data_IF_879505861217
#
_entry.id   IF_879505861217
#
_cell.length_a   1.000
_cell.length_b   1.000
_cell.length_c   1.000
_cell.angle_alpha   90.00
_cell.angle_beta   90.00
_cell.angle_gamma   90.00
#
_symmetry.space_group_name_H-M   'P 1'
#
loop_
_entity.id
_entity.type
_entity.pdbx_description
1 polymer ?
#
# COMPACT_ATOMS: atom_id res chain seq x y z
N UNK A 1 6.43 10.43 -24.46
CA UNK A 1 5.44 10.63 -23.38
C UNK A 1 5.60 11.42 -22.24
N UNK A 2 4.84 12.27 -21.80
CA UNK A 2 4.77 12.97 -20.56
C UNK A 2 5.27 12.35 -19.48
N UNK A 3 6.12 12.87 -18.81
CA UNK A 3 5.96 12.41 -17.03
C UNK A 3 5.92 13.49 -16.08
N UNK A 4 6.50 13.15 -14.74
CA UNK A 4 6.45 14.53 -13.87
C UNK A 4 7.87 13.76 -13.42
N UNK A 5 9.02 15.02 -13.33
CA UNK A 5 10.38 14.04 -13.13
C UNK A 5 11.05 15.22 -12.33
N UNK A 6 11.63 14.94 -11.49
CA UNK A 6 12.33 15.47 -10.20
C UNK A 6 13.36 16.25 -10.68
N UNK A 7 13.29 17.06 -10.35
CA UNK A 7 14.84 18.17 -9.96
C UNK A 7 15.26 17.95 -8.66
N UNK A 8 15.99 17.66 -7.77
CA UNK A 8 16.48 16.73 -6.79
C UNK A 8 17.53 18.30 -6.30
N UNK A 9 17.87 19.26 -7.27
CA UNK A 9 18.83 20.44 -6.86
C UNK A 9 18.32 21.27 -6.24
N UNK A 10 17.24 21.50 -6.83
CA UNK A 10 16.11 22.88 -6.36
C UNK A 10 14.73 22.19 -6.06
N UNK A 11 14.94 20.71 -5.90
CA UNK A 11 13.64 20.27 -4.82
C UNK A 11 12.17 20.61 -5.69
N UNK A 12 12.28 20.88 -6.71
CA UNK A 12 11.09 20.39 -7.57
C UNK A 12 11.01 19.77 -8.37
N UNK A 13 9.63 19.27 -9.22
CA UNK A 13 8.87 18.22 -10.07
C UNK A 13 8.41 19.44 -11.15
N UNK A 14 8.89 19.20 -12.51
CA UNK A 14 8.01 19.36 -14.01
C UNK A 14 7.59 19.04 -14.59
N UNK A 15 6.71 18.53 -15.50
CA UNK A 15 6.38 17.59 -16.40
C UNK A 15 7.38 17.97 -17.75
N UNK A 16 7.66 16.42 -18.18
CA UNK A 16 9.30 16.88 -19.24
C UNK A 16 8.57 15.68 -20.41
N UNK A 17 8.99 15.42 -21.07
CA UNK A 17 9.08 14.63 -22.52
C UNK A 17 9.76 13.73 -22.25
N UNK A 18 9.54 12.30 -22.51
CA UNK A 18 10.60 11.41 -22.06
C UNK A 18 10.57 10.61 -23.56
N UNK A 19 11.25 9.80 -23.65
CA UNK A 19 11.37 8.19 -24.67
C UNK A 19 9.82 7.40 -24.25
N UNK A 20 9.17 6.61 -24.74
CA UNK A 20 8.56 5.93 -24.87
C UNK A 20 9.00 4.79 -24.24
N UNK A 21 9.15 4.14 -23.00
CA UNK A 21 9.70 2.93 -22.49
C UNK A 21 9.03 1.64 -23.30
N UNK A 22 9.84 0.58 -23.12
CA UNK A 22 9.87 -1.09 -24.04
C UNK A 22 9.65 -1.48 -22.80
N UNK A 23 8.80 -2.72 -22.67
CA UNK A 23 8.47 -3.34 -21.33
C UNK A 23 9.69 -4.25 -21.74
N UNK A 24 10.71 -4.84 -20.71
CA UNK A 24 11.65 -6.06 -20.90
C UNK A 24 10.95 -7.39 -20.47
N UNK A 25 11.69 -8.14 -20.51
CA UNK A 25 10.71 -9.40 -20.08
C UNK A 25 9.90 -10.26 -18.93
N UNK A 26 8.76 -10.14 -19.18
CA UNK A 26 7.69 -10.64 -18.22
C UNK A 26 6.92 -9.05 -17.74
N UNK A 27 7.31 -7.85 -18.26
CA UNK A 27 6.47 -6.93 -18.64
C UNK A 27 5.39 -6.74 -19.03
N UNK A 28 4.78 -5.24 -18.46
CA UNK A 28 3.25 -4.81 -19.27
C UNK A 28 4.16 -2.94 -19.44
N UNK A 29 4.16 -2.97 -20.72
CA UNK A 29 3.56 -1.50 -20.91
C UNK A 29 2.33 -0.72 -20.91
N UNK A 30 1.63 -0.03 -20.33
CA UNK A 30 0.58 -0.15 -19.42
C UNK A 30 0.21 1.47 -20.01
N UNK A 31 -0.50 1.93 -20.40
CA UNK A 31 -1.06 3.36 -20.93
C UNK A 31 -1.95 4.06 -19.66
N UNK A 32 -1.85 4.78 -18.57
CA UNK A 32 -2.26 5.31 -17.67
C UNK A 32 -3.10 6.32 -17.37
N UNK A 33 -4.65 6.15 -16.97
CA UNK A 33 -5.48 6.30 -16.52
C UNK A 33 -5.62 7.01 -16.01
N UNK A 34 -5.39 6.81 -14.41
CA UNK A 34 -5.02 7.57 -13.28
C UNK A 34 -4.04 7.40 -12.61
N UNK A 35 -3.34 8.79 -11.87
CA UNK A 35 -2.83 8.03 -10.62
C UNK A 35 -3.05 8.72 -9.40
N UNK A 36 -3.17 8.15 -8.04
CA UNK A 36 -3.42 8.59 -6.62
C UNK A 36 -2.07 8.61 -6.38
N UNK A 37 -2.24 9.84 -5.38
CA UNK A 37 -1.40 10.89 -4.68
C UNK A 37 -1.27 9.69 -2.88
N UNK A 38 -0.04 9.48 -2.66
CA UNK A 38 0.41 8.75 -1.66
C UNK A 38 1.38 10.13 -0.73
N UNK A 39 1.28 9.86 0.61
CA UNK A 39 2.47 11.31 1.36
C UNK A 39 3.97 11.16 0.89
N UNK A 40 4.50 9.70 0.66
CA UNK A 40 5.60 9.23 0.10
C UNK A 40 6.16 10.37 -1.01
N UNK A 41 5.08 10.51 -2.52
CA UNK A 41 5.13 11.50 -3.44
C UNK A 41 5.40 12.43 -3.30
N UNK A 42 5.29 13.41 -2.28
CA UNK A 42 5.59 14.87 -2.11
C UNK A 42 6.92 14.49 -1.45
N UNK A 43 7.15 13.48 -0.41
CA UNK A 43 8.96 13.55 -0.11
C UNK A 43 9.62 13.08 -1.01
N UNK A 44 9.23 12.65 -1.91
CA UNK A 44 10.45 12.53 -3.04
C UNK A 44 11.13 13.91 -4.21
N UNK A 45 9.66 14.90 -3.80
CA UNK A 45 10.14 15.93 -4.22
C UNK A 45 10.78 17.03 -3.13
N UNK A 46 10.54 17.37 -1.52
CA UNK A 46 10.90 18.15 -0.41
C UNK A 46 11.84 17.56 -0.21
N UNK A 47 12.31 15.87 0.13
CA UNK A 47 13.05 15.54 0.35
C UNK A 47 13.89 14.44 -0.57
N UNK A 48 14.58 14.89 -1.87
CA UNK A 48 14.35 14.07 -2.94
C UNK A 48 15.40 12.56 -2.29
N UNK A 49 15.01 11.63 -2.96
CA UNK A 49 15.46 10.05 -2.38
C UNK A 49 16.24 10.09 -3.62
N UNK A 50 15.90 10.32 -5.10
CA UNK A 50 16.83 9.86 -6.63
C UNK A 50 17.90 11.19 -6.92
N UNK A 51 18.06 10.87 -7.95
CA UNK A 51 18.59 12.32 -8.68
C UNK A 51 17.94 13.34 -9.53
N UNK A 52 17.96 14.12 -10.01
CA UNK A 52 17.20 14.79 -11.08
C UNK A 52 17.34 14.18 -12.29
N UNK A 53 16.28 14.23 -13.12
CA UNK A 53 15.76 13.41 -14.15
C UNK A 53 15.00 12.13 -13.85
N UNK A 54 14.54 12.29 -12.68
CA UNK A 54 14.00 10.28 -12.03
C UNK A 54 12.50 10.96 -12.51
N UNK A 55 11.64 10.10 -13.03
CA UNK A 55 10.18 9.89 -12.93
C UNK A 55 10.13 9.83 -11.58
N UNK A 56 8.84 10.62 -10.76
CA UNK A 56 8.29 10.59 -9.53
C UNK A 56 7.11 9.61 -9.65
N UNK A 57 6.23 9.39 -8.19
CA UNK A 57 5.22 8.82 -8.33
C UNK A 57 4.92 7.26 -7.85
N UNK A 58 4.12 6.98 -7.02
CA UNK A 58 4.28 5.40 -6.60
C UNK A 58 2.57 4.55 -7.74
N UNK A 59 1.32 5.35 -7.43
CA UNK A 59 -0.25 4.41 -7.43
C UNK A 59 -0.14 4.82 -8.74
N UNK A 60 -0.55 4.23 -10.10
CA UNK A 60 -1.45 3.72 -11.40
C UNK A 60 -2.40 3.34 -11.53
N UNK A 61 -3.18 3.22 -12.20
CA UNK A 61 -4.43 2.70 -13.14
C UNK A 61 -4.56 2.94 -14.42
N UNK A 62 -4.65 1.51 -15.53
CA UNK A 62 -4.53 1.75 -16.97
C UNK A 62 -4.83 0.65 -17.85
N UNK A 63 -4.49 1.08 -18.58
CA UNK A 63 -5.06 0.19 -19.80
C UNK A 63 -3.69 -0.69 -20.95
N UNK A 64 -3.55 -2.00 -20.56
CA UNK A 64 -2.48 -3.04 -20.99
C UNK A 64 -2.36 -2.60 -22.87
N UNK A 65 -1.00 -1.71 -23.18
CA UNK A 65 -1.00 -1.71 -24.43
C UNK A 65 0.28 -2.59 -25.01
N UNK A 66 1.06 -3.41 -24.32
CA UNK A 66 1.84 -4.52 -25.16
C UNK A 66 2.44 -5.23 -23.48
N UNK A 67 3.30 -6.18 -24.09
CA UNK A 67 4.04 -7.11 -23.14
C UNK A 67 5.13 -7.63 -23.25
N UNK A 68 6.11 -6.97 -22.74
CA UNK A 68 7.50 -8.07 -23.08
C UNK A 68 7.57 -9.81 -23.29
N UNK A 69 8.69 -10.01 -23.87
CA UNK A 69 8.61 -11.75 -23.70
C UNK A 69 8.48 -12.50 -22.71
N UNK A 70 8.26 -13.70 -22.65
CA UNK A 70 9.00 -14.02 -21.20
C UNK A 70 10.13 -14.23 -21.15
N UNK A 71 10.24 -14.21 -19.90
CA UNK A 71 11.56 -13.92 -19.23
C UNK A 71 12.25 -15.77 -19.70
N UNK A 72 14.15 -15.33 -19.82
CA UNK A 72 14.70 -16.48 -19.78
C UNK A 72 14.36 -17.59 -18.53
N UNK A 73 14.60 -18.68 -18.66
CA UNK A 73 14.17 -19.52 -17.55
C UNK A 73 15.21 -18.93 -16.26
N UNK A 74 15.30 -19.05 -15.37
CA UNK A 74 16.18 -18.99 -14.02
C UNK A 74 17.16 -19.88 -13.79
N UNK A 75 18.53 -19.95 -13.71
CA UNK A 75 19.38 -20.86 -13.24
C UNK A 75 18.32 -21.70 -12.22
N UNK A 76 17.89 -21.04 -11.45
CA UNK A 76 17.20 -21.69 -10.50
C UNK A 76 15.88 -22.60 -10.24
N UNK A 77 15.39 -22.21 -11.93
CA UNK A 77 14.50 -23.24 -12.22
C UNK A 77 15.21 -24.20 -13.05
N UNK A 78 16.39 -24.60 -13.82
CA UNK A 78 17.03 -25.49 -14.06
C UNK A 78 17.55 -26.12 -13.32
N UNK A 79 17.61 -25.86 -11.71
CA UNK A 79 18.15 -26.61 -10.90
C UNK A 79 17.14 -27.21 -9.70
N UNK A 80 15.44 -27.02 -10.16
CA UNK A 80 14.83 -27.22 -9.62
C UNK A 80 14.12 -28.79 -10.13
N UNK A 81 15.19 -29.23 -11.26
CA UNK A 81 14.40 -30.63 -11.57
C UNK A 81 15.07 -31.74 -11.28
N UNK A 82 15.86 -31.64 -9.80
CA UNK A 82 16.40 -32.45 -8.84
C UNK A 82 15.39 -32.73 -7.62
N UNK A 83 13.66 -32.14 -8.14
CA UNK A 83 12.86 -33.20 -6.93
C UNK A 83 11.90 -31.83 -6.61
N UNK A 84 11.56 -30.59 -6.98
CA UNK A 84 10.47 -29.97 -6.32
C UNK A 84 10.64 -28.69 -6.83
N UNK A 85 9.57 -28.43 -8.28
CA UNK A 85 9.13 -28.21 -9.25
C UNK A 85 8.32 -26.85 -8.24
N UNK A 86 8.37 -25.52 -8.64
CA UNK A 86 7.70 -24.12 -7.97
C UNK A 86 6.30 -24.68 -7.23
N UNK A 87 6.24 -23.89 -6.57
CA UNK A 87 5.38 -24.09 -5.43
C UNK A 87 3.67 -24.08 -5.95
N UNK A 88 2.61 -24.74 -6.04
CA UNK A 88 1.31 -24.59 -6.64
C UNK A 88 1.12 -22.93 -6.52
N UNK A 89 1.20 -22.11 -5.58
CA UNK A 89 0.98 -20.51 -5.22
C UNK A 89 1.91 -19.90 -6.34
N UNK A 90 2.92 -20.13 -6.13
CA UNK A 90 4.22 -19.65 -6.68
C UNK A 90 3.58 -19.84 -8.90
N UNK A 91 3.04 -20.85 -9.02
CA UNK A 91 2.90 -21.54 -10.23
C UNK A 91 0.92 -20.56 -10.60
N UNK A 92 0.42 -20.66 -9.65
CA UNK A 92 -0.88 -19.62 -9.68
C UNK A 92 -0.93 -18.63 -9.59
N UNK A 93 0.19 -17.16 -9.43
CA UNK A 93 0.58 -16.12 -9.49
C UNK A 93 0.96 -15.68 -10.88
N UNK A 94 1.88 -16.56 -11.13
CA UNK A 94 2.41 -16.54 -12.09
C UNK A 94 1.49 -16.81 -13.72
N UNK A 95 0.78 -18.08 -13.51
CA UNK A 95 -0.42 -17.89 -14.48
C UNK A 95 -1.07 -16.71 -14.67
N UNK A 96 -1.56 -16.43 -13.43
CA UNK A 96 -2.63 -14.83 -13.29
C UNK A 96 -2.01 -13.92 -14.86
N UNK A 97 -0.75 -13.64 -14.05
CA UNK A 97 0.38 -12.80 -14.66
C UNK A 97 0.15 -13.22 -16.17
N UNK A 98 0.16 -13.92 -16.51
CA UNK A 98 0.33 -14.86 -17.76
C UNK A 98 -0.57 -14.73 -18.34
N UNK A 99 -1.77 -14.95 -18.00
CA UNK A 99 -3.11 -14.20 -18.88
C UNK A 99 -3.13 -12.93 -19.05
N UNK A 100 -2.36 -12.06 -18.48
CA UNK A 100 -3.09 -10.51 -18.73
C UNK A 100 -2.73 -10.14 -19.89
N UNK A 101 -3.69 -9.54 -20.42
CA UNK A 101 -3.80 -9.31 -22.55
C UNK A 101 -3.89 -7.79 -22.90
N UNK A 102 -3.54 -7.27 -23.90
CA UNK A 102 -3.59 -5.96 -24.45
C UNK A 102 -5.11 -5.56 -23.94
N UNK A 103 -5.29 -4.55 -23.48
CA UNK A 103 -6.66 -4.34 -23.46
C UNK A 103 -7.60 -4.29 -21.79
N UNK A 104 -6.64 -5.15 -21.15
CA UNK A 104 -7.28 -5.56 -19.88
C UNK A 104 -6.75 -4.15 -18.86
N UNK A 105 -7.96 -3.93 -18.03
CA UNK A 105 -7.65 -2.94 -17.35
C UNK A 105 -6.69 -3.33 -16.03
N UNK A 106 -6.06 -2.70 -15.54
CA UNK A 106 -5.27 -2.95 -14.38
C UNK A 106 -4.36 -1.89 -13.88
N UNK A 107 -4.38 -2.66 -12.71
CA UNK A 107 -3.46 -1.56 -11.58
C UNK A 107 -2.44 -2.05 -10.71
N UNK A 108 -1.54 -1.06 -10.41
CA UNK A 108 -0.46 -1.22 -9.48
C UNK A 108 0.30 -0.15 -8.77
N UNK A 109 1.52 -0.41 -8.33
CA UNK A 109 2.38 0.80 -7.94
C UNK A 109 4.11 0.47 -8.92
N UNK A 110 4.72 1.45 -8.14
CA UNK A 110 5.65 1.63 -8.44
C UNK A 110 6.96 2.22 -7.08
N UNK A 111 8.10 2.23 -6.91
CA UNK A 111 8.50 3.36 -6.20
C UNK A 111 8.51 4.70 -7.06
N UNK A 112 8.50 6.03 -6.80
CA UNK A 112 9.10 6.59 -7.18
C UNK A 112 10.27 7.32 -6.79
N UNK A 113 10.81 8.00 -7.97
CA UNK A 113 12.48 8.87 -7.48
C UNK A 113 13.73 7.75 -6.89
N UNK A 114 13.42 6.43 -7.71
CA UNK A 114 14.35 5.03 -6.82
C UNK A 114 15.90 5.83 -7.16
N UNK A 115 16.86 5.45 -6.19
CA UNK A 115 18.13 6.05 -6.78
C UNK A 115 19.19 4.78 -6.82
N UNK A 116 18.22 3.41 -5.87
CA UNK A 116 18.97 2.25 -6.15
C UNK A 116 18.86 1.18 -7.46
N UNK A 117 17.57 1.39 -8.51
CA UNK A 117 17.76 0.99 -9.70
C UNK A 117 17.14 1.96 -10.74
N UNK A 118 16.88 1.64 -12.40
CA UNK A 118 16.63 2.40 -13.04
C UNK A 118 15.14 2.71 -12.89
N UNK A 119 14.33 2.08 -12.69
CA UNK A 119 12.82 1.73 -13.01
C UNK A 119 12.48 3.25 -12.28
N UNK A 120 11.35 3.65 -13.91
CA UNK A 120 10.59 4.87 -13.49
C UNK A 120 9.71 4.86 -12.23
N UNK A 121 9.32 5.94 -11.67
CA UNK A 121 8.07 6.15 -11.20
C UNK A 121 6.78 6.13 -11.95
N UNK A 122 5.60 6.43 -11.73
CA UNK A 122 4.18 6.01 -11.84
C UNK A 122 3.78 7.31 -12.45
N UNK A 123 4.59 8.44 -12.15
CA UNK A 123 3.01 9.85 -12.54
C UNK A 123 3.82 10.32 -14.26
N UNK A 124 3.27 9.56 -14.94
CA UNK A 124 3.58 9.37 -16.36
C UNK A 124 2.49 9.00 -16.83
N UNK A 125 2.29 9.11 -18.68
CA UNK A 125 1.39 8.82 -19.55
C UNK A 125 1.56 7.67 -19.42
N UNK A 126 2.83 6.60 -19.66
CA UNK A 126 2.64 5.54 -19.68
C UNK A 126 3.59 4.80 -19.00
N UNK A 127 3.64 3.95 -18.37
CA UNK A 127 4.68 2.58 -17.22
C UNK A 127 4.86 1.34 -18.06
N UNK A 128 6.01 1.15 -17.40
CA UNK A 128 6.60 -0.38 -17.78
C UNK A 128 6.49 -0.80 -16.09
N UNK A 129 5.48 -1.99 -16.15
CA UNK A 129 5.47 -3.21 -14.64
C UNK A 129 5.92 -4.34 -14.62
N UNK A 130 6.33 -4.84 -13.85
CA UNK A 130 5.98 -6.66 -13.94
C UNK A 130 4.64 -7.32 -13.68
N UNK A 131 4.52 -8.02 -14.60
CA UNK A 131 3.00 -8.32 -14.75
C UNK A 131 2.48 -8.73 -13.70
N UNK A 132 2.80 -9.61 -12.40
CA UNK A 132 2.79 -9.90 -11.48
C UNK A 132 2.73 -8.86 -9.95
N UNK A 133 2.57 -7.57 -10.39
CA UNK A 133 2.75 -6.74 -9.50
C UNK A 133 1.64 -5.76 -10.01
N UNK A 134 0.49 -6.50 -10.74
CA UNK A 134 -0.15 -5.85 -10.87
C UNK A 134 -1.71 -6.41 -10.67
N UNK A 135 -2.55 -5.65 -10.65
CA UNK A 135 -4.12 -6.43 -9.89
C UNK A 135 -4.89 -6.07 -11.47
N UNK A 136 -6.03 -6.85 -11.89
CA UNK A 136 -6.98 -6.46 -13.01
C UNK A 136 -8.16 -6.15 -11.82
N UNK A 137 -8.40 -4.72 -12.60
CA UNK A 137 -9.55 -4.17 -12.29
C UNK A 137 -10.94 -4.62 -12.47
N UNK A 138 -11.24 -5.06 -11.58
CA UNK A 138 -12.88 -5.79 -11.83
C UNK A 138 -13.91 -4.30 -12.36
N UNK A 139 -14.84 -4.85 -13.36
CA UNK A 139 -15.72 -3.94 -14.31
C UNK A 139 -16.41 -3.03 -13.52
N UNK A 140 -16.56 -3.11 -12.39
CA UNK A 140 -17.89 -1.95 -12.00
C UNK A 140 -16.18 -0.92 -10.81
N UNK A 141 -15.62 -1.24 -11.07
CA UNK A 141 -14.42 -0.13 -10.38
C UNK A 141 -13.90 0.71 -11.38
N UNK A 142 -14.02 1.78 -11.33
CA UNK A 142 -13.66 2.74 -12.31
C UNK A 142 -11.61 3.08 -11.87
N UNK A 143 -10.60 3.65 -13.24
CA UNK A 143 -9.55 3.59 -12.95
C UNK A 143 -9.55 4.61 -11.75
N UNK A 144 -9.72 5.59 -11.51
CA UNK A 144 -9.78 6.32 -10.20
C UNK A 144 -9.58 5.92 -8.93
N UNK A 145 -10.78 5.27 -8.77
CA UNK A 145 -11.15 4.18 -7.61
C UNK A 145 -9.82 3.24 -7.85
N UNK A 146 -9.36 2.30 -8.74
CA UNK A 146 -8.63 1.21 -8.66
C UNK A 146 -6.76 1.98 -8.25
N UNK A 147 -7.10 3.13 -9.04
CA UNK A 147 -5.40 4.28 -8.79
C UNK A 147 -5.45 4.15 -7.02
N UNK A 148 -6.03 4.25 -6.32
CA UNK A 148 -6.08 4.24 -4.77
C UNK A 148 -5.70 3.11 -4.22
N UNK A 149 -5.83 2.11 -4.55
CA UNK A 149 -6.01 0.65 -4.00
C UNK A 149 -4.28 -0.44 -3.58
N UNK A 150 -3.83 -0.10 -4.96
CA UNK A 150 -2.28 -0.56 -4.86
C UNK A 150 -1.30 -0.51 -3.11
N UNK A 151 -0.75 0.65 -3.47
CA UNK A 151 0.28 0.83 -2.20
C UNK A 151 -0.32 0.76 -1.03
N UNK A 152 -1.20 1.70 -0.90
CA UNK A 152 -1.70 1.36 0.96
C UNK A 152 -2.52 0.21 0.94
N UNK A 153 -3.14 -0.40 0.47
CA UNK A 153 -4.41 -1.39 0.35
C UNK A 153 -2.89 -2.52 0.65
N UNK A 154 -2.03 -2.73 0.18
CA UNK A 154 -0.63 -4.04 0.35
C UNK A 154 -0.09 -3.86 1.39
N UNK A 155 -0.12 -2.17 1.77
CA UNK A 155 0.55 -1.70 3.02
C UNK A 155 -0.28 -2.04 4.20
N UNK A 156 -1.29 -1.90 4.08
CA UNK A 156 -2.40 -2.77 5.40
C UNK A 156 -2.22 -3.87 5.32
N UNK A 157 -2.06 -4.74 4.00
CA UNK A 157 -2.34 -6.30 4.30
C UNK A 157 -1.05 -6.65 4.78
N UNK A 158 -0.08 -6.54 4.12
CA UNK A 158 1.81 -6.55 5.11
C UNK A 158 1.24 -6.01 6.57
N UNK A 159 1.41 -5.02 6.85
CA UNK A 159 0.92 -4.86 8.31
C UNK A 159 -0.04 -5.71 9.26
N UNK A 160 -1.17 -6.02 8.61
CA UNK A 160 -1.63 -7.19 9.35
C UNK A 160 -1.58 -8.92 9.12
N UNK A 161 -1.13 -9.21 8.24
CA UNK A 161 -0.89 -10.28 7.69
C UNK A 161 0.45 -11.34 7.68
N UNK A 162 1.76 -10.39 7.61
CA UNK A 162 3.03 -10.91 7.11
C UNK A 162 3.36 -10.45 8.45
N UNK A 163 3.21 -9.12 9.34
CA UNK A 163 3.88 -8.30 10.72
C UNK A 163 3.07 -9.10 11.53
N UNK A 164 1.55 -8.89 12.16
CA UNK A 164 0.89 -8.44 13.24
C UNK A 164 0.49 -10.42 13.25
N UNK A 165 0.55 -11.43 11.93
CA UNK A 165 0.09 -12.52 11.99
C UNK A 165 -1.35 -13.03 12.29
N UNK A 166 -2.15 -11.98 11.46
CA UNK A 166 -3.44 -12.33 11.35
C UNK A 166 -3.62 -13.20 10.14
N UNK A 167 -4.88 -13.99 9.88
CA UNK A 167 -5.20 -14.92 9.24
C UNK A 167 -5.46 -14.26 7.90
N UNK A 168 -4.84 -14.22 6.52
CA UNK A 168 -4.96 -13.49 5.82
C UNK A 168 -6.22 -13.97 4.90
N UNK A 169 -6.63 -13.49 4.03
CA UNK A 169 -7.70 -14.63 3.10
C UNK A 169 -7.68 -15.02 1.65
N UNK A 170 -6.36 -14.90 1.74
CA UNK A 170 -5.30 -15.44 0.53
C UNK A 170 -3.96 -16.33 0.75
N UNK A 171 -3.65 -17.70 0.45
CA UNK A 171 -2.38 -18.02 0.60
C UNK A 171 -0.92 -17.36 -0.16
N UNK A 172 0.09 -17.33 0.48
CA UNK A 172 1.41 -17.34 -0.22
C UNK A 172 2.25 -17.95 0.17
N UNK A 173 3.56 -17.90 -0.72
CA UNK A 173 4.97 -19.21 -0.30
C UNK A 173 5.92 -18.52 0.55
N UNK A 174 6.08 -19.03 1.76
CA UNK A 174 6.54 -18.71 2.71
C UNK A 174 7.95 -19.54 2.56
N UNK A 175 8.77 -19.08 1.50
CA UNK A 175 9.86 -19.96 1.22
C UNK A 175 11.35 -19.70 1.67
N UNK A 176 10.73 -18.90 3.19
CA UNK A 176 12.21 -17.52 3.75
C UNK A 176 12.53 -19.21 4.82
N UNK A 177 13.65 -19.05 5.24
CA UNK A 177 14.05 -19.25 6.96
C UNK A 177 13.88 -17.87 8.07
N UNK A 178 13.49 -16.63 7.28
CA UNK A 178 12.33 -15.83 8.17
C UNK A 178 11.09 -16.80 8.35
N UNK A 179 11.11 -17.59 9.44
CA UNK A 179 10.39 -18.38 10.14
C UNK A 179 9.03 -17.36 10.70
N UNK A 180 8.92 -16.78 9.88
CA UNK A 180 7.27 -15.71 10.61
C UNK A 180 5.93 -16.63 10.63
N UNK A 181 5.81 -17.73 9.63
CA UNK A 181 4.48 -18.45 9.68
C UNK A 181 4.66 -19.29 10.27
N UNK A 182 5.18 -20.03 11.30
CA UNK A 182 5.13 -21.11 12.02
C UNK A 182 4.46 -21.08 13.49
N UNK A 183 4.45 -19.60 14.23
CA UNK A 183 4.53 -19.67 15.25
C UNK A 183 2.73 -19.09 15.61
N UNK A 184 1.97 -18.63 15.36
CA UNK A 184 0.79 -18.36 15.55
C UNK A 184 -0.36 -19.51 15.78
N UNK A 185 0.02 -20.60 15.00
CA UNK A 185 -0.97 -21.79 15.86
C UNK A 185 -0.22 -22.79 16.79
N UNK A 186 0.82 -22.81 17.19
CA UNK A 186 1.83 -23.41 18.30
C UNK A 186 1.70 -22.63 19.45
N UNK A 187 1.82 -21.19 19.83
CA UNK A 187 1.58 -20.41 21.19
C UNK A 187 -0.48 -20.66 21.80
N UNK A 188 -1.16 -20.99 20.76
CA UNK A 188 -2.73 -21.34 21.15
C UNK A 188 -3.06 -23.04 21.34
N UNK A 189 -1.50 -24.12 20.88
CA UNK A 189 -1.92 -24.60 20.97
C UNK A 189 -0.91 -25.67 22.52
N UNK A 190 -0.34 -24.89 23.02
CA UNK A 190 0.99 -24.99 24.20
C UNK A 190 0.54 -24.95 25.18
N UNK A 191 -0.68 -24.56 25.49
CA UNK A 191 -0.70 -24.47 27.62
C UNK A 191 -2.40 -25.37 27.09
N UNK A 192 -1.88 -26.62 27.71
CA UNK A 192 -2.97 -27.74 27.96
C UNK A 192 -2.56 -27.55 29.42
N UNK A 193 -3.33 -26.16 30.05
CA UNK A 193 -3.47 -26.41 31.63
C UNK A 193 -4.02 -25.36 31.78
N UNK A 194 -5.34 -24.85 31.16
CA UNK A 194 -6.70 -24.80 31.82
C UNK A 194 -7.49 -24.89 30.57
N UNK A 195 -8.75 -25.11 31.52
CA UNK A 195 -10.05 -25.54 30.02
C UNK A 195 -10.68 -24.39 29.37
N UNK A 196 -10.39 -24.13 28.48
CA UNK A 196 -11.45 -23.14 27.67
C UNK A 196 -11.20 -23.01 26.31
N UNK A 197 -12.16 -23.68 26.06
CA UNK A 197 -12.83 -22.93 24.52
C UNK A 197 -13.40 -21.41 24.49
N UNK A 198 -12.04 -20.77 24.10
CA UNK A 198 -12.51 -19.08 24.40
C UNK A 198 -13.49 -18.57 22.82
N UNK A 199 -14.39 -18.53 23.52
CA UNK A 199 -15.65 -17.34 22.56
C UNK A 199 -14.72 -16.09 23.02
N UNK A 200 -13.53 -15.67 22.60
CA UNK A 200 -13.20 -14.64 22.77
C UNK A 200 -12.92 -13.49 21.47
N UNK A 201 -13.56 -12.48 22.20
CA UNK A 201 -13.99 -11.16 21.04
C UNK A 201 -12.22 -10.98 20.89
N UNK A 202 -11.44 -10.78 19.48
CA UNK A 202 -10.44 -9.74 19.57
C UNK A 202 -10.78 -8.19 20.19
N UNK A 203 -9.48 -7.29 20.51
CA UNK A 203 -9.79 -6.03 19.98
C UNK A 203 -8.43 -5.69 19.95
N UNK A 204 -9.00 -4.92 18.51
CA UNK A 204 -8.06 -4.32 17.42
C UNK A 204 -8.06 -3.04 17.43
N UNK A 205 -7.08 -1.92 17.24
CA UNK A 205 -6.93 -0.38 17.23
C UNK A 205 -6.24 0.04 15.75
N UNK A 206 -7.01 0.98 15.50
CA UNK A 206 -6.16 1.84 14.77
C UNK A 206 -6.04 3.12 14.47
N UNK A 207 -5.10 3.55 14.81
CA UNK A 207 -4.49 5.27 14.92
C UNK A 207 -5.15 5.72 13.31
N UNK A 208 -5.20 6.62 13.25
CA UNK A 208 -5.47 7.06 11.89
C UNK A 208 -6.55 6.85 10.85
N UNK A 209 -7.81 6.49 11.95
CA UNK A 209 -8.59 4.92 10.79
C UNK A 209 -9.51 5.93 9.33
N UNK A 210 -9.58 7.25 9.49
CA UNK A 210 -9.74 7.38 7.93
C UNK A 210 -8.74 8.09 7.70
N UNK A 211 -7.60 7.54 7.74
CA UNK A 211 -6.40 7.37 6.44
C UNK A 211 -6.41 6.38 5.11
N UNK A 212 -5.76 6.74 4.37
CA UNK A 212 -6.31 5.63 3.34
C UNK A 212 -5.45 4.39 3.72
N UNK A 213 -4.41 3.67 4.66
CA UNK A 213 -4.32 2.43 4.98
C UNK A 213 -5.32 1.83 5.73
N UNK A 214 -5.69 3.00 6.81
CA UNK A 214 -6.35 2.76 8.17
C UNK A 214 -7.62 2.14 7.68
N UNK A 215 -8.39 2.43 6.40
CA UNK A 215 -9.18 2.49 5.79
C UNK A 215 -9.48 0.97 5.24
N UNK A 216 -8.16 1.23 4.67
CA UNK A 216 -7.78 -0.82 3.89
C UNK A 216 -7.89 -1.37 5.35
N UNK A 217 -7.30 -1.27 6.14
CA UNK A 217 -7.00 -2.34 7.71
C UNK A 217 -8.06 -2.71 8.31
N UNK A 218 -9.10 -1.69 8.18
CA UNK A 218 -10.50 -1.80 8.83
C UNK A 218 -11.53 -3.34 8.26
N UNK A 219 -11.31 -3.39 6.74
CA UNK A 219 -11.91 -4.24 5.60
C UNK A 219 -11.15 -5.19 6.27
N UNK A 220 -9.51 -4.96 6.11
CA UNK A 220 -8.64 -6.38 6.02
C UNK A 220 -8.90 -6.95 7.59
N UNK A 221 -9.29 -6.38 8.55
CA UNK A 221 -8.94 -6.77 9.88
C UNK A 221 -10.64 -7.88 9.78
N UNK A 222 -11.76 -7.87 9.14
CA UNK A 222 -13.17 -7.95 9.41
C UNK A 222 -12.74 -9.45 8.24
N UNK A 223 -11.60 -9.29 7.04
CA UNK A 223 -12.21 -10.43 6.68
C UNK A 223 -10.88 -12.05 6.97
N UNK A 224 -9.88 -11.05 7.88
CA UNK A 224 -9.34 -11.67 9.28
C UNK A 224 -10.41 -12.24 9.71
N UNK A 225 -11.08 -11.75 10.67
CA UNK A 225 -12.12 -12.37 11.44
C UNK A 225 -13.04 -13.78 11.04
N UNK A 226 -13.54 -13.15 9.41
CA UNK A 226 -14.16 -14.21 8.90
C UNK A 226 -13.58 -15.60 8.75
N UNK A 227 -12.36 -15.01 8.56
CA UNK A 227 -11.04 -16.68 7.89
C UNK A 227 -11.07 -17.08 9.02
N UNK A 228 -10.97 -16.55 10.43
CA UNK A 228 -10.45 -17.11 12.03
C UNK A 228 -11.82 -17.84 12.66
N UNK A 229 -12.88 -17.13 12.41
CA UNK A 229 -14.12 -17.27 12.74
C UNK A 229 -14.25 -16.99 14.04
N UNK A 230 -13.28 -15.59 14.12
CA UNK A 230 -13.29 -15.00 15.46
C UNK A 230 -14.26 -13.60 15.56
N UNK A 231 -14.70 -13.03 16.13
CA UNK A 231 -15.34 -11.84 16.55
C UNK A 231 -14.02 -10.46 16.89
N UNK A 232 -14.12 -9.72 16.19
CA UNK A 232 -13.32 -8.17 16.32
C UNK A 232 -13.86 -7.32 16.74
N UNK A 233 -13.55 -6.54 18.12
CA UNK A 233 -14.08 -5.24 18.41
C UNK A 233 -12.79 -4.09 17.61
N UNK A 234 -13.47 -3.69 16.72
CA UNK A 234 -12.69 -2.70 16.08
C UNK A 234 -12.48 -1.03 16.67
N UNK A 235 -11.62 -0.65 16.67
CA UNK A 235 -11.59 0.69 17.81
C UNK A 235 -10.64 1.62 16.66
N UNK A 236 -11.19 2.52 16.82
CA UNK A 236 -10.27 3.76 15.66
C UNK A 236 -10.15 5.27 16.20
N UNK A 237 -9.25 5.62 16.12
CA UNK A 237 -8.93 7.05 15.99
C UNK A 237 -9.22 8.13 15.05
N UNK A 238 -10.03 9.08 14.71
CA UNK A 238 -10.27 9.68 13.75
C UNK A 238 -10.84 10.79 14.03
N UNK A 239 -11.13 12.11 13.37
CA UNK A 239 -11.80 13.06 13.69
C UNK A 239 -12.98 13.16 13.31
N UNK A 240 -14.08 13.39 14.66
CA UNK A 240 -15.50 13.49 14.66
C UNK A 240 -16.01 13.64 12.96
N UNK A 241 -15.30 14.22 12.56
CA UNK A 241 -16.37 14.63 11.47
C UNK A 241 -16.59 13.13 10.28
N UNK A 242 -15.99 12.40 10.79
CA UNK A 242 -15.58 11.15 9.68
C UNK A 242 -16.09 9.75 10.17
N UNK A 243 -16.92 10.34 11.62
CA UNK A 243 -17.19 9.01 12.14
C UNK A 243 -18.48 8.18 11.52
N UNK A 244 -19.37 8.78 10.76
CA UNK A 244 -20.62 8.23 10.25
C UNK A 244 -20.16 7.38 9.09
N UNK A 245 -19.06 7.81 8.28
CA UNK A 245 -18.71 6.93 7.26
C UNK A 245 -17.71 5.77 7.82
N UNK A 246 -16.57 6.06 8.95
CA UNK A 246 -16.27 5.16 9.68
C UNK A 246 -16.93 3.68 10.67
N UNK A 247 -17.94 4.16 11.11
CA UNK A 247 -18.71 3.25 11.58
C UNK A 247 -19.94 2.63 10.31
N UNK A 248 -19.87 2.89 9.27
CA UNK A 248 -20.81 2.20 8.75
C UNK A 248 -19.57 1.21 7.19
N UNK A 249 -20.62 0.62 6.81
CA UNK A 249 -19.84 -0.72 5.66
C UNK A 249 -18.90 0.39 5.20
N UNK A 250 -17.49 -0.37 4.72
CA UNK A 250 -17.36 -1.71 4.63
C UNK A 250 -16.22 -1.73 5.75
N UNK A 251 -16.17 -0.69 6.76
CA UNK A 251 -15.15 -0.13 7.70
C UNK A 251 -15.89 -0.53 9.11
N UNK A 252 -16.85 -0.41 9.42
CA UNK A 252 -17.57 -0.89 10.74
C UNK A 252 -17.07 -0.96 12.15
N UNK A 253 -16.37 0.43 12.21
CA UNK A 253 -15.57 0.46 13.83
C UNK A 253 -16.84 0.79 14.35
N UNK A 254 -16.43 -0.12 15.43
CA UNK A 254 -17.26 -0.14 16.84
C UNK A 254 -17.47 1.24 17.73
N UNK A 255 -16.09 1.51 17.95
CA UNK A 255 -15.54 2.34 18.90
C UNK A 255 -14.87 3.70 18.14
N UNK A 256 -15.22 4.50 17.95
CA UNK A 256 -14.05 5.46 17.67
C UNK A 256 -14.06 6.87 18.62
N UNK A 257 -12.76 7.29 18.66
CA UNK A 257 -11.63 8.18 19.84
C UNK A 257 -11.51 9.79 18.68
N UNK A 258 -11.55 10.95 19.49
CA UNK A 258 -11.32 11.60 18.85
C UNK A 258 -9.38 12.13 19.12
N UNK A 259 -8.71 12.07 17.79
CA UNK A 259 -7.20 11.99 17.74
C UNK A 259 -6.80 12.92 19.08
N UNK A 260 -7.74 14.27 18.76
CA UNK A 260 -6.99 15.65 19.39
C UNK A 260 -7.56 15.59 20.77
N UNK A 261 -8.32 15.10 21.86
CA UNK A 261 -8.42 14.39 22.91
C UNK A 261 -7.03 13.82 23.50
N UNK A 262 -6.68 14.67 24.21
CA UNK A 262 -5.60 13.76 24.95
C UNK A 262 -5.76 12.78 25.74
N UNK A 263 -6.95 12.42 26.36
CA UNK A 263 -7.24 11.08 27.20
C UNK A 263 -7.61 10.04 25.71
N UNK A 264 -7.57 10.25 24.70
CA UNK A 264 -8.25 8.88 23.70
C UNK A 264 -6.96 7.69 24.17
N UNK A 265 -6.02 7.38 24.44
CA UNK A 265 -5.59 6.40 25.01
C UNK A 265 -6.11 5.46 25.85
N UNK A 266 -6.38 6.46 27.05
CA UNK A 266 -7.39 5.54 28.05
C UNK A 266 -8.72 5.33 27.64
N UNK A 267 -9.16 6.35 26.78
CA UNK A 267 -10.41 5.86 26.56
C UNK A 267 -10.53 4.29 25.59
N UNK A 268 -9.12 4.11 24.69
CA UNK A 268 -8.82 2.70 23.57
C UNK A 268 -8.81 1.46 24.45
N UNK A 269 -8.39 1.40 25.48
CA UNK A 269 -7.96 1.23 27.07
C UNK A 269 -9.32 0.74 27.79
N UNK A 270 -9.81 1.23 28.20
CA UNK A 270 -11.44 1.19 28.55
C UNK A 270 -12.36 0.32 27.49
N UNK A 271 -12.71 0.80 26.42
CA UNK A 271 -13.46 0.35 24.85
C UNK A 271 -13.20 -1.05 24.81
N UNK A 272 -11.51 -1.68 25.16
CA UNK A 272 -11.12 -2.98 25.11
C UNK A 272 -10.90 -3.84 26.00
N UNK A 273 -11.64 -3.55 27.53
CA UNK A 273 -11.33 -3.99 28.10
C UNK A 273 -10.38 -4.00 29.46
N UNK A 274 -9.14 -2.95 29.13
CA UNK A 274 -7.93 -3.12 29.68
C UNK A 274 -6.28 -3.50 28.66
N UNK A 275 -6.88 -3.00 27.48
CA UNK A 275 -5.88 -2.84 26.53
C UNK A 275 -6.18 -3.83 25.31
N UNK A 276 -6.00 -3.11 24.08
CA UNK A 276 -6.01 -3.92 22.84
C UNK A 276 -5.30 -5.08 22.64
N UNK A 277 -5.73 -6.22 21.67
CA UNK A 277 -4.38 -7.36 21.58
C UNK A 277 -3.66 -7.05 20.56
N UNK A 278 -4.54 -6.05 19.37
CA UNK A 278 -3.16 -5.82 18.10
C UNK A 278 -3.59 -4.05 18.33
N UNK A 279 -2.56 -3.30 17.55
CA UNK A 279 -3.07 -1.73 17.28
C UNK A 279 -1.88 -1.79 15.69
N UNK A 280 -2.04 -0.70 14.77
CA UNK A 280 -2.08 -0.28 13.72
C UNK A 280 -1.63 1.09 13.67
N UNK A 281 -0.47 1.56 13.26
CA UNK A 281 -0.34 3.20 13.58
C UNK A 281 -0.29 3.32 12.42
N UNK A 282 -1.42 3.54 11.41
CA UNK A 282 -1.38 4.24 10.13
C UNK A 282 -1.10 5.84 10.01
N UNK A 283 -0.54 6.38 10.82
CA UNK A 283 0.29 7.59 11.26
C UNK A 283 1.45 7.28 11.12
N UNK A 284 2.28 7.07 12.29
CA UNK A 284 3.19 6.82 12.95
C UNK A 284 4.27 7.89 12.67
N UNK A 285 4.22 8.65 13.23
CA UNK A 285 4.82 10.09 13.61
C UNK A 285 4.99 10.46 14.82
N UNK A 286 6.21 11.35 14.87
CA UNK A 286 6.32 11.91 16.53
C UNK A 286 5.43 10.93 17.99
N UNK A 287 4.95 11.59 18.75
CA UNK A 287 4.00 10.82 19.74
C UNK A 287 3.36 9.58 19.30
N UNK A 288 2.79 10.08 18.12
CA UNK A 288 1.45 8.62 17.94
C UNK A 288 2.03 7.18 18.23
N UNK A 289 3.11 6.95 17.99
CA UNK A 289 3.75 5.45 17.91
C UNK A 289 3.88 4.99 19.32
N UNK A 290 4.38 5.96 20.34
CA UNK A 290 4.75 6.20 21.67
C UNK A 290 2.79 6.09 22.52
N UNK A 291 1.95 6.86 21.92
CA UNK A 291 0.69 7.00 22.76
C UNK A 291 -0.08 5.23 21.91
N UNK A 292 -0.09 5.18 21.04
CA UNK A 292 -0.73 3.67 20.63
C UNK A 292 0.21 2.46 21.30
N UNK A 293 1.33 2.70 21.55
CA UNK A 293 1.60 1.78 22.46
C UNK A 293 1.44 1.39 23.12
N UNK A 294 1.22 2.60 24.08
CA UNK A 294 0.59 2.57 25.81
C UNK A 294 -0.83 1.85 26.08
N UNK A 295 -2.09 1.98 24.24
CA UNK A 295 -2.73 1.53 24.92
C UNK A 295 -2.84 -0.62 24.75
N UNK A 296 -1.72 -0.56 24.26
CA UNK A 296 -1.60 -2.30 24.58
C UNK A 296 -1.98 -3.33 25.33
N UNK A 297 -2.46 -4.39 25.62
CA UNK A 297 -2.27 -4.92 26.66
C UNK A 297 -0.65 -5.85 26.69
N UNK A 298 -0.54 -6.33 28.14
CA UNK A 298 0.41 -6.99 27.57
C UNK A 298 0.35 -8.23 27.09
N UNK A 299 1.62 -8.39 26.21
CA UNK A 299 1.91 -9.16 25.03
C UNK A 299 0.85 -9.04 23.75
N UNK A 300 0.21 -7.56 23.79
CA UNK A 300 0.03 -6.77 22.67
C UNK A 300 1.07 -6.49 21.51
N UNK A 301 0.85 -6.15 20.21
CA UNK A 301 1.78 -6.27 19.21
C UNK A 301 1.09 -5.20 18.20
N UNK A 302 2.20 -4.16 17.51
CA UNK A 302 1.74 -2.65 17.09
C UNK A 302 2.81 -3.26 15.70
N UNK A 303 1.89 -2.55 14.16
CA UNK A 303 2.59 -2.66 13.54
C UNK A 303 2.51 -1.06 12.96
N UNK A 304 3.82 -0.42 12.64
CA UNK A 304 3.87 0.79 12.13
C UNK A 304 3.95 0.88 10.76
N UNK A 305 4.13 2.03 10.01
CA UNK A 305 3.99 2.49 9.05
C UNK A 305 5.42 3.11 8.25
N UNK A 306 5.88 3.89 9.40
CA UNK A 306 7.31 4.27 9.46
C UNK A 306 8.10 3.74 10.22
N UNK A 307 9.62 3.84 9.60
CA UNK A 307 10.46 3.42 10.82
C UNK A 307 10.93 4.37 11.55
N UNK A 308 11.59 3.94 12.92
CA UNK A 308 12.25 5.27 13.77
C UNK A 308 13.69 5.30 13.08
N UNK A 309 14.52 4.16 12.19
CA UNK A 309 16.10 4.55 11.43
C UNK A 309 15.15 5.63 10.07
N UNK A 310 14.44 6.17 10.04
CA UNK A 310 14.47 7.33 9.07
C UNK A 310 13.94 8.22 9.45
N UNK A 311 14.09 8.56 11.17
CA UNK A 311 13.56 9.67 11.60
C UNK A 311 12.31 9.83 12.17
N UNK A 312 10.99 8.90 12.08
CA UNK A 312 9.76 9.33 11.56
C UNK A 312 9.25 9.67 12.71
N UNK A 313 9.72 8.69 13.99
CA UNK A 313 9.36 8.95 15.58
C UNK A 313 10.36 8.49 16.42
N UNK A 314 10.42 8.87 17.63
CA UNK A 314 11.26 8.71 18.53
C UNK A 314 10.81 7.43 19.63
N UNK A 315 11.84 6.45 19.99
CA UNK A 315 11.07 4.81 20.85
C UNK A 315 11.39 5.51 22.30
N UNK A 316 11.72 6.82 22.87
CA UNK A 316 11.77 7.47 24.19
C UNK A 316 9.89 6.92 24.66
N UNK A 317 9.45 6.62 26.17
CA UNK A 317 8.32 6.47 26.15
C UNK A 317 7.57 4.79 25.38
N UNK A 318 7.55 4.65 24.34
CA UNK A 318 7.60 3.45 23.59
C UNK A 318 7.14 2.24 24.32
N UNK A 319 6.28 1.49 24.48
CA UNK A 319 6.11 0.36 25.32
C UNK A 319 5.90 -1.11 25.32
N UNK A 320 5.86 -1.08 23.50
CA UNK A 320 6.49 -2.15 23.36
C UNK A 320 7.14 -1.88 21.64
N UNK A 321 7.68 -3.11 21.56
CA UNK A 321 8.85 -2.70 20.09
C UNK A 321 7.68 -2.89 19.25
N UNK A 322 7.59 -1.96 17.94
CA UNK A 322 6.77 -2.10 16.81
C UNK A 322 7.34 -2.71 15.67
N UNK A 323 6.35 -3.59 15.05
CA UNK A 323 6.86 -4.13 14.12
C UNK A 323 7.04 -3.48 12.96
N UNK A 324 7.85 -3.43 12.50
CA UNK A 324 7.57 -2.02 11.12
C UNK A 324 7.69 -2.99 10.30
N UNK A 325 7.10 -2.77 8.75
CA UNK A 325 7.39 -3.20 7.40
C UNK A 325 7.13 -2.50 6.40
N UNK A 326 8.33 -2.16 5.36
CA UNK A 326 7.70 -1.55 4.22
C UNK A 326 7.71 -1.97 2.86
N UNK A 327 6.76 -1.43 2.45
CA UNK A 327 5.81 -1.89 1.55
C UNK A 327 6.74 -2.35 0.02
N UNK A 328 7.70 -1.39 0.05
CA UNK A 328 8.91 -1.69 -1.13
C UNK A 328 9.77 -2.65 -1.21
N UNK A 329 9.64 -3.91 -0.03
CA UNK A 329 10.10 -4.94 -0.35
C UNK A 329 10.11 -5.86 -0.89
N UNK A 330 8.87 -6.09 -1.08
CA UNK A 330 8.16 -6.95 -2.31
C UNK A 330 8.08 -5.87 -3.72
N UNK A 331 9.13 -5.60 -4.08
CA UNK A 331 8.78 -4.66 -5.50
C UNK A 331 10.37 -5.63 -5.89
N UNK A 332 10.34 -6.72 -5.19
CA UNK A 332 11.92 -7.41 -5.82
C UNK A 332 13.38 -6.89 -6.03
N UNK A 333 13.27 -5.52 -5.64
CA UNK A 333 14.16 -4.99 -5.72
C UNK A 333 14.99 -4.10 -4.38
N UNK A 334 16.50 -3.79 -4.73
CA UNK A 334 16.65 -3.40 -3.58
C UNK A 334 16.20 -1.72 -3.71
N UNK A 335 15.85 -1.42 -2.62
CA UNK A 335 15.09 0.73 -2.89
C UNK A 335 15.80 1.24 -1.75
N UNK A 336 16.27 2.49 -2.17
CA UNK A 336 16.94 3.38 -1.47
C UNK A 336 15.40 4.52 -0.79
N UNK A 337 15.53 4.52 0.70
CA UNK A 337 14.43 5.20 1.45
C UNK A 337 14.91 5.88 2.32
N UNK A 338 15.20 7.45 2.39
CA UNK A 338 15.83 8.13 3.21
C UNK A 338 17.41 7.81 3.57
N UNK A 339 17.86 7.32 4.30
CA UNK A 339 18.80 6.83 5.21
C UNK A 339 18.78 5.15 4.63
N UNK A 340 18.10 4.65 4.82
CA UNK A 340 17.99 3.25 4.47
C UNK A 340 18.03 2.57 3.23
N UNK A 341 18.67 1.52 2.82
CA UNK A 341 18.24 0.68 1.73
C UNK A 341 17.38 -0.32 2.46
N UNK A 342 15.84 -0.13 1.77
CA UNK A 342 14.90 -1.84 1.89
C UNK A 342 15.56 -2.62 0.88
N UNK A 343 15.75 -3.93 1.40
CA UNK A 343 16.59 -4.81 0.84
C UNK A 343 14.69 -5.74 0.07
N UNK A 344 15.43 -6.25 -1.15
CA UNK A 344 14.56 -6.95 -1.68
C UNK A 344 13.95 -8.52 -0.90
N UNK A 345 12.82 -9.13 -1.07
CA UNK A 345 12.89 -10.41 -0.26
C UNK A 345 11.79 -10.65 -1.29
N UNK A 346 12.63 -12.05 -1.55
CA UNK A 346 11.63 -12.72 -2.41
C UNK A 346 9.87 -13.75 -1.77
N UNK A 347 10.02 -13.46 -0.16
CA UNK A 347 9.04 -14.21 1.01
C UNK A 347 8.00 -12.80 0.88
N UNK A 348 8.46 -11.43 0.45
CA UNK A 348 7.60 -10.60 0.45
C UNK A 348 7.09 -10.08 -0.94
N UNK A 349 7.49 -10.55 -1.93
CA UNK A 349 7.37 -10.43 -3.22
C UNK A 349 5.95 -11.73 -3.21
N UNK A 350 6.51 -12.64 -2.71
CA UNK A 350 5.43 -13.74 -3.18
C UNK A 350 4.36 -13.34 -2.23
N UNK A 351 4.30 -12.97 -1.12
CA UNK A 351 3.00 -12.40 -0.69
C UNK A 351 2.62 -11.14 -1.21
N UNK A 352 3.37 -10.30 -1.77
CA UNK A 352 2.26 -8.85 -2.91
C UNK A 352 2.22 -9.47 -3.64
N UNK A 353 2.69 -10.57 -4.56
CA UNK A 353 2.19 -11.25 -5.91
C UNK A 353 0.23 -12.49 -5.84
N UNK A 354 0.41 -12.72 -4.02
CA UNK A 354 -0.55 -13.36 -3.93
C UNK A 354 -1.74 -12.51 -3.62
N UNK A 355 -1.38 -10.83 -3.23
CA UNK A 355 -2.34 -10.22 -2.80
C UNK A 355 -2.67 -9.33 -3.75
N UNK A 356 -2.50 -9.50 -4.69
CA UNK A 356 -2.86 -8.79 -5.89
C UNK A 356 -3.24 -10.23 -6.87
N UNK A 357 -3.16 -11.41 -6.76
CA UNK A 357 -3.89 -12.17 -7.31
C UNK A 357 -5.33 -12.39 -7.14
N UNK A 358 -5.36 -11.96 -5.45
CA UNK A 358 -6.30 -11.93 -5.03
C UNK A 358 -7.47 -11.08 -5.04
N UNK A 359 -7.01 -10.04 -5.17
CA UNK A 359 -7.88 -8.33 -5.91
C UNK A 359 -8.09 -8.90 -7.18
N UNK A 360 -7.43 -9.47 -7.56
CA UNK A 360 -7.96 -9.82 -9.33
C UNK A 360 -8.84 -11.08 -9.60
N UNK A 361 -9.05 -11.81 -8.18
CA UNK A 361 -9.88 -13.24 -8.15
C UNK A 361 -11.20 -12.36 -7.62
N UNK A 362 -11.77 -10.93 -7.29
CA UNK A 362 -12.73 -10.74 -6.68
C UNK A 362 -12.45 -10.41 -5.33
N UNK A 363 -11.39 -10.26 -4.90
CA UNK A 363 -10.91 -10.25 -3.53
C UNK A 363 -11.51 -8.32 -3.05
N UNK A 364 -12.59 -8.71 -2.40
CA UNK A 364 -13.50 -7.48 -1.99
C UNK A 364 -13.22 -6.71 -0.86
N UNK A 365 -12.32 -5.28 -1.72
CA UNK A 365 -11.88 -4.24 -1.39
C UNK A 365 -12.97 -2.70 -1.27
N UNK A 366 -13.43 -2.27 -0.62
CA UNK A 366 -13.92 -1.24 -1.53
C UNK A 366 -12.67 -0.10 -1.60
N UNK A 367 -12.31 0.78 -2.89
CA UNK A 367 -11.35 1.57 -2.92
C UNK A 367 -12.05 2.87 -1.83
N UNK A 368 -10.99 3.98 -1.36
CA UNK A 368 -11.15 4.69 -0.61
C UNK A 368 -11.65 6.05 -1.31
N UNK A 369 -12.80 6.91 -0.90
CA UNK A 369 -13.35 8.07 -1.48
C UNK A 369 -12.03 8.37 -2.35
N UNK A 370 -12.59 9.18 -3.42
CA UNK A 370 -11.62 9.45 -4.82
C UNK A 370 -12.44 11.32 -4.56
N UNK A 371 -11.02 12.30 -4.32
CA UNK A 371 -10.97 13.58 -4.62
C UNK A 371 -10.53 13.38 -6.26
N UNK A 372 -11.02 13.72 -7.36
CA UNK A 372 -10.86 13.85 -8.58
C UNK A 372 -10.08 15.53 -8.36
N UNK A 373 -8.80 15.65 -8.54
CA UNK A 373 -7.42 16.96 -8.83
C UNK A 373 -8.00 17.72 -10.40
N UNK A 374 -7.89 18.80 -10.74
CA UNK A 374 -7.74 19.12 -12.07
C UNK A 374 -6.44 19.25 -12.55
N UNK A 375 -6.31 19.83 -13.82
CA UNK A 375 -5.55 19.84 -14.30
C UNK A 375 -3.89 18.75 -14.89
N UNK A 376 -4.13 17.35 -14.01
CA UNK A 376 -3.42 16.47 -14.74
C UNK A 376 -2.46 16.52 -13.84
N UNK A 377 -1.18 15.70 -14.58
CA UNK A 377 0.05 15.96 -13.96
C UNK A 377 1.30 17.08 -14.09
N UNK A 378 0.69 18.37 -14.83
CA UNK A 378 1.03 19.51 -14.37
C UNK A 378 1.23 20.56 -12.93
N UNK A 379 -0.42 19.84 -12.52
CA UNK A 379 -0.89 20.33 -11.21
C UNK A 379 -0.53 19.65 -10.02
N UNK A 380 0.21 18.34 -10.14
CA UNK A 380 0.11 17.38 -8.62
C UNK A 380 1.44 18.34 -7.93
N UNK A 381 2.44 18.94 -8.12
CA UNK A 381 3.71 19.98 -7.47
C UNK A 381 3.05 21.15 -6.89
N UNK A 382 1.91 22.15 -7.66
CA UNK A 382 1.33 22.74 -7.13
C UNK A 382 -0.01 22.83 -6.09
N UNK A 383 -0.74 21.59 -6.05
CA UNK A 383 -1.90 21.29 -5.29
C UNK A 383 -1.41 20.19 -4.71
N UNK A 384 -1.33 19.36 -5.56
CA UNK A 384 -1.35 18.17 -4.58
C UNK A 384 -0.22 17.75 -3.54
N UNK A 385 1.34 18.03 -3.85
CA UNK A 385 2.06 18.08 -3.48
C UNK A 385 1.94 19.24 -2.30
N UNK A 386 1.09 20.06 -2.10
CA UNK A 386 0.68 21.43 -1.39
C UNK A 386 0.15 20.54 -0.39
N UNK A 387 -1.32 19.97 -0.55
CA UNK A 387 -2.33 19.38 0.23
C UNK A 387 -1.37 18.47 0.74
N UNK A 388 -0.68 17.50 0.43
CA UNK A 388 0.01 16.46 1.07
C UNK A 388 1.30 16.71 2.18
N UNK A 389 1.95 18.10 1.43
CA UNK A 389 2.74 18.51 2.64
C UNK A 389 3.80 17.62 3.12
N UNK A 390 4.36 17.39 4.02
CA UNK A 390 6.22 16.91 4.55
C UNK A 390 5.57 16.02 5.61
N UNK A 391 4.59 16.42 6.78
CA UNK A 391 3.85 15.52 7.49
C UNK A 391 2.41 15.29 7.72
N UNK A 392 1.62 14.08 7.95
CA UNK A 392 0.42 14.15 7.60
C UNK A 392 -0.56 14.99 8.77
N UNK A 393 0.57 15.07 10.35
CA UNK A 393 -0.12 15.90 11.50
C UNK A 393 -0.19 17.46 11.37
N UNK A 394 0.51 18.00 10.42
CA UNK A 394 1.28 19.36 10.42
C UNK A 394 0.91 19.79 8.45
N UNK A 395 -0.46 19.72 8.46
CA UNK A 395 -0.98 20.39 6.86
C UNK A 395 -1.98 21.51 7.18
N UNK A 396 -1.48 22.26 6.10
CA UNK A 396 -2.43 23.80 5.93
C UNK A 396 -1.15 24.60 4.81
N UNK A 397 -2.79 25.08 3.90
CA UNK A 397 -2.28 25.99 3.31
C UNK A 397 -3.25 26.87 3.21
N UNK A 398 -2.45 28.73 2.57
CA UNK A 398 -3.95 29.66 2.52
C UNK A 398 -4.65 29.44 1.17
N UNK A 399 -4.74 28.18 0.58
CA UNK A 399 -5.81 28.17 -0.67
C UNK A 399 -7.24 28.01 -0.31
N UNK A 400 -8.30 28.80 -1.01
CA UNK A 400 -9.78 28.64 -0.89
C UNK A 400 -10.29 28.09 -1.63
N UNK A 401 -9.67 27.56 -2.96
CA UNK A 401 -9.99 26.42 -3.78
C UNK A 401 -10.84 25.24 -3.61
N UNK A 402 -12.22 24.63 -4.08
CA UNK A 402 -13.16 23.80 -3.51
C UNK A 402 -12.02 22.57 -3.37
N UNK A 403 -11.30 22.00 -4.33
CA UNK A 403 -10.02 20.98 -4.69
C UNK A 403 -9.09 21.10 -3.73
N UNK A 404 -8.65 22.06 -3.12
CA UNK A 404 -7.54 22.70 -2.69
C UNK A 404 -8.31 22.80 -0.55
N UNK A 405 -9.49 22.25 -0.67
CA UNK A 405 -9.94 22.03 0.98
C UNK A 405 -8.95 20.79 1.71
N UNK A 406 -8.34 20.86 3.20
CA UNK A 406 -8.36 19.78 3.77
C UNK A 406 -8.54 18.39 3.56
N UNK A 407 -7.26 17.59 2.99
CA UNK A 407 -7.65 16.30 3.07
C UNK A 407 -8.67 15.72 4.05
N UNK A 408 -9.41 14.52 3.47
CA UNK A 408 -10.41 13.98 5.08
C UNK A 408 -11.07 12.57 4.38
N UNK A 409 -10.13 11.44 4.59
CA UNK A 409 -11.37 10.15 4.55
C UNK A 409 -10.98 9.82 2.85
N UNK A 410 -9.92 10.38 2.02
CA UNK A 410 -10.09 10.52 0.72
C UNK A 410 -8.82 10.54 -0.12
N UNK A 411 -8.81 9.88 -1.16
CA UNK A 411 -7.38 9.77 -2.06
C UNK A 411 -7.40 10.88 -3.34
N UNK A 412 -6.05 11.85 -3.36
CA UNK A 412 -6.28 12.63 -4.11
C UNK A 412 -5.99 11.97 -5.52
N UNK A 413 -6.66 11.90 -6.49
CA UNK A 413 -6.42 11.45 -7.97
C UNK A 413 -6.49 12.19 -9.25
N UNK A 414 -5.77 12.32 -10.10
CA UNK A 414 -5.41 13.23 -11.51
C UNK A 414 -5.69 11.89 -12.56
N UNK A 415 -6.27 12.38 -13.90
CA UNK A 415 -6.81 12.18 -14.58
C UNK A 415 -5.17 12.50 -15.65
N UNK A 416 -5.05 10.99 -15.97
CA UNK A 416 -3.75 11.38 -17.04
C UNK A 416 -4.15 10.90 -18.56
N UNK A 417 -4.57 12.22 -19.31
CA UNK A 417 -4.79 11.95 -20.41
C UNK A 417 -3.72 11.87 -21.67
N UNK A 418 -3.77 10.86 -22.03
CA UNK A 418 -3.09 10.12 -23.39
C UNK A 418 -3.37 11.20 -24.43
N UNK A 419 -2.52 11.58 -25.04
CA UNK A 419 -2.59 12.62 -26.28
C UNK A 419 -3.13 11.25 -27.24
N UNK A 420 -4.30 11.40 -28.20
CA UNK A 420 -4.45 10.44 -29.15
C UNK A 420 -3.34 11.26 -29.93
N UNK A 421 -2.05 10.27 -30.27
CA UNK A 421 -1.32 10.64 -31.84
C UNK A 421 -2.56 10.23 -32.54
N UNK A 422 -3.05 11.52 -33.58
CA UNK A 422 -3.87 11.16 -34.88
C UNK A 422 -3.19 10.13 -35.65
N UNK A 423 -4.54 9.31 -35.93
CA UNK A 423 -4.49 8.22 -36.76
C UNK A 423 -4.31 8.24 -38.65
N UNK A 424 -2.81 8.69 -38.29
CA UNK A 424 -2.25 8.69 -40.19
C UNK A 424 -1.51 7.53 -40.07
N UNK A 425 -0.75 6.55 -39.08
CA UNK A 425 0.08 5.21 -39.59
C UNK A 425 -0.30 4.26 -39.10
N UNK A 426 -1.92 3.77 -39.65
CA UNK A 426 -2.42 2.18 -39.29
C UNK A 426 -2.74 1.94 -40.78
N UNK A 427 -1.26 1.50 -41.19
CA UNK A 427 -1.65 0.55 -42.22
C UNK A 427 -1.95 -0.84 -41.99
N UNK A 428 -2.85 -0.73 -43.02
CA UNK A 428 -3.51 -2.47 -42.56
C UNK A 428 -2.38 -3.62 -41.89
N UNK A 429 -3.45 -4.11 -41.07
CA UNK A 429 -3.32 -5.96 -41.26
C UNK A 429 -4.32 -5.97 -40.38
N UNK A 430 -5.22 -7.27 -41.35
CA UNK A 430 -6.45 -7.56 -41.41
C UNK A 430 -6.12 -9.24 -40.39
#
# INVERSE_FOLDING_TARGET
MKALVLDAENRTAAVSSLPMPTPGPNELLIAVKAIALNAVDALYTFQPLGSTGRIIGSDFAGLVIARGPPAPPSSDEATINGGGGPSRLRRSSTAMAASISRGDRVAGFLQGACSANERPGAFAEYVVCPADLVWRIPGHVTFEEAAGVSLCGLTAAQGLFFRLGLDPPFQWDDDSDEGVLRRVRSETSGTSGDGGGGDGELSFFVAGASTSVGMYVAQLVHRSAEMSGRRVRLIGAASPRNWDILKGEPYGYEVLVDYRDTSWPDQVQRASGGGVHFAYDAISEAMTVRDVSSTLRPGGKLAVVRSKEAGAWDPEGVTAEPVYGAVWEGLGEDIQYHKLVVKSSPAKRSFATAFYKWLSDGGLLQPNPVRIMPGGLNKIPEDGFDLLGMDVSNRSHGRVEEHMRPISGEKLVYRVETERRGSSEEGHIA
#
